data_IF_830252073124
#
_entry.id   IF_830252073124
#
_cell.length_a   1.000
_cell.length_b   1.000
_cell.length_c   1.000
_cell.angle_alpha   90.00
_cell.angle_beta   90.00
_cell.angle_gamma   90.00
#
_symmetry.space_group_name_H-M   'P 1'
#
loop_
_entity.id
_entity.type
_entity.pdbx_description
1 polymer ?
#
# COMPACT_ATOMS: atom_id res chain seq x y z
N UNK A 1 3.26 17.37 19.53
CA UNK A 1 4.53 17.18 18.53
C UNK A 1 3.20 17.89 17.43
N UNK A 2 4.11 18.16 16.41
CA UNK A 2 3.60 18.96 14.94
C UNK A 2 3.63 17.63 14.18
N UNK A 3 3.09 17.57 12.97
CA UNK A 3 3.32 16.50 11.86
C UNK A 3 4.57 17.00 11.23
N UNK A 4 4.96 17.90 11.11
CA UNK A 4 6.25 18.29 10.28
C UNK A 4 6.90 17.58 11.47
N UNK A 5 7.34 18.15 12.34
CA UNK A 5 8.29 17.53 13.14
C UNK A 5 8.47 16.12 13.73
N UNK A 6 7.09 15.27 13.94
CA UNK A 6 6.95 13.75 13.36
C UNK A 6 7.48 13.68 12.26
N UNK A 7 6.85 13.94 11.19
CA UNK A 7 7.87 13.27 9.91
C UNK A 7 9.48 13.41 9.58
N UNK A 8 9.75 14.70 10.03
CA UNK A 8 11.30 15.21 10.09
C UNK A 8 12.17 13.97 11.18
N UNK A 9 11.32 13.21 11.92
CA UNK A 9 11.79 12.47 12.82
C UNK A 9 11.79 10.98 12.71
N UNK A 10 10.24 10.54 11.49
CA UNK A 10 10.51 9.38 11.59
C UNK A 10 11.85 9.16 10.09
N UNK A 11 11.87 10.22 9.25
CA UNK A 11 12.60 10.32 7.91
C UNK A 11 14.08 10.25 8.57
N UNK A 12 14.57 11.24 10.01
CA UNK A 12 16.02 10.44 10.63
C UNK A 12 16.36 9.62 10.68
N UNK A 13 14.91 8.44 11.42
CA UNK A 13 14.65 7.40 12.12
C UNK A 13 15.61 6.08 10.87
N UNK A 14 14.49 6.45 9.65
CA UNK A 14 14.58 5.93 8.63
C UNK A 14 16.31 6.01 8.21
N UNK A 15 16.55 7.33 8.30
CA UNK A 15 17.90 7.32 7.70
C UNK A 15 18.02 7.65 6.17
N UNK A 16 19.22 6.64 5.62
CA UNK A 16 19.26 6.87 4.40
C UNK A 16 19.22 5.60 3.63
N UNK A 17 17.96 5.01 3.81
CA UNK A 17 17.32 3.96 3.31
C UNK A 17 16.14 4.17 2.66
N UNK A 18 16.65 2.81 1.65
CA UNK A 18 15.54 3.18 0.05
C UNK A 18 14.38 2.98 0.65
N UNK A 19 13.69 2.75 1.87
CA UNK A 19 12.60 2.59 2.54
C UNK A 19 11.17 4.12 2.31
N UNK A 20 10.54 4.00 1.57
CA UNK A 20 9.15 4.62 1.53
C UNK A 20 8.29 5.10 2.54
N UNK A 21 8.27 6.41 2.89
CA UNK A 21 7.42 6.50 3.98
C UNK A 21 6.24 6.97 3.40
N UNK A 22 5.01 6.22 3.64
CA UNK A 22 3.70 6.34 3.31
C UNK A 22 2.73 7.31 4.08
N UNK A 23 2.50 8.25 4.17
CA UNK A 23 1.71 8.89 5.26
C UNK A 23 0.39 8.60 4.96
N UNK A 24 -0.18 7.97 6.04
CA UNK A 24 -1.61 7.41 6.04
C UNK A 24 -2.57 8.84 6.75
N UNK A 25 -2.97 9.18 5.32
CA UNK A 25 -3.82 10.12 6.36
C UNK A 25 -5.23 10.14 6.31
N UNK A 26 -5.94 8.95 6.28
CA UNK A 26 -7.45 8.11 6.60
C UNK A 26 -7.69 9.03 7.95
N UNK A 27 -9.29 9.84 7.70
CA UNK A 27 -9.89 10.55 8.37
C UNK A 27 -9.54 11.83 8.94
N UNK A 28 -8.25 12.17 8.16
CA UNK A 28 -7.54 13.35 8.38
C UNK A 28 -8.07 14.71 7.46
N UNK A 29 -8.39 15.80 8.34
CA UNK A 29 -8.91 16.65 7.62
C UNK A 29 -7.63 17.17 6.55
N UNK A 30 -7.93 18.08 5.66
CA UNK A 30 -7.10 18.74 4.23
C UNK A 30 -6.25 19.08 4.78
N UNK A 31 -6.01 20.29 6.05
CA UNK A 31 -5.04 21.09 6.86
C UNK A 31 -4.55 20.22 7.17
N UNK A 32 -4.12 19.01 7.81
CA UNK A 32 -3.35 18.00 7.98
C UNK A 32 -2.15 17.38 6.93
N UNK A 33 -2.91 17.05 5.87
CA UNK A 33 -2.48 16.46 4.67
C UNK A 33 -2.16 17.56 3.93
N UNK A 34 -2.22 18.98 4.01
CA UNK A 34 -1.28 20.12 3.43
C UNK A 34 -0.43 20.54 4.45
N UNK A 35 -0.36 20.33 6.03
CA UNK A 35 0.78 20.60 6.41
C UNK A 35 2.04 19.18 6.40
N UNK A 36 1.67 18.11 6.05
CA UNK A 36 2.60 17.21 5.65
C UNK A 36 2.78 17.45 4.49
N UNK A 37 2.55 17.89 3.27
CA UNK A 37 2.95 18.42 2.22
C UNK A 37 4.02 19.08 2.32
N UNK A 38 3.58 20.66 2.47
CA UNK A 38 4.25 21.21 2.67
C UNK A 38 5.68 20.97 4.08
N UNK A 39 5.86 19.97 4.60
CA UNK A 39 6.55 19.31 5.35
C UNK A 39 7.61 18.30 3.75
N UNK A 40 7.54 18.53 2.77
CA UNK A 40 8.17 17.65 1.85
C UNK A 40 7.62 16.04 1.94
N UNK A 41 6.19 15.82 2.09
CA UNK A 41 5.76 14.60 2.37
C UNK A 41 5.34 15.14 1.05
N UNK A 42 5.11 13.47 0.12
CA UNK A 42 4.32 13.21 -1.40
C UNK A 42 3.92 12.09 -1.65
N UNK A 43 4.06 11.24 -0.79
CA UNK A 43 3.35 9.41 -0.85
C UNK A 43 2.07 9.73 0.32
N UNK A 44 0.89 9.90 -0.17
CA UNK A 44 0.20 9.36 1.01
C UNK A 44 -0.87 8.26 0.49
N UNK A 45 -1.51 7.60 1.68
CA UNK A 45 -2.44 6.40 1.78
C UNK A 45 -3.17 6.61 2.09
N UNK A 46 -4.48 6.02 1.39
CA UNK A 46 -6.30 6.33 1.82
C UNK A 46 -6.57 4.59 1.71
N UNK A 47 -7.54 4.82 2.37
CA UNK A 47 -8.21 3.79 2.99
C UNK A 47 -9.53 3.40 1.91
N UNK A 48 -10.12 4.79 1.47
CA UNK A 48 -11.42 4.81 1.11
C UNK A 48 -11.47 5.89 0.17
N UNK A 49 -12.00 5.20 -1.31
CA UNK A 49 -11.89 5.58 -2.66
C UNK A 49 -13.09 7.07 -2.69
N UNK A 50 -13.94 7.22 -1.70
CA UNK A 50 -14.60 8.46 -1.53
C UNK A 50 -13.85 9.92 -1.09
N UNK A 51 -13.08 9.26 0.15
CA UNK A 51 -11.87 10.47 0.38
C UNK A 51 -10.52 10.34 0.15
N UNK A 52 -10.43 9.60 -0.57
CA UNK A 52 -9.62 10.01 -1.39
C UNK A 52 -9.67 10.94 -2.64
N UNK A 53 -10.63 10.43 -3.60
CA UNK A 53 -11.12 11.50 -4.84
C UNK A 53 -11.22 13.10 -3.58
N UNK A 54 -12.07 13.07 -3.05
CA UNK A 54 -12.13 14.58 -2.25
C UNK A 54 -11.05 15.04 -1.96
N UNK A 55 -9.55 14.60 -1.57
CA UNK A 55 -8.76 15.32 -0.87
C UNK A 55 -7.81 15.64 -2.43
N UNK A 56 -7.61 14.58 -3.37
CA UNK A 56 -6.85 14.66 -4.80
C UNK A 56 -7.62 15.73 -5.69
N UNK A 57 -9.32 16.12 -5.37
CA UNK A 57 -9.93 17.20 -5.65
C UNK A 57 -8.86 18.86 -4.95
N UNK A 58 -9.12 18.80 -3.83
CA UNK A 58 -8.43 20.01 -3.51
C UNK A 58 -7.23 20.32 -2.75
N UNK A 59 -6.48 19.26 -2.96
CA UNK A 59 -4.84 18.90 -2.61
C UNK A 59 -3.79 18.90 -3.92
N UNK A 60 -2.74 19.47 -3.59
CA UNK A 60 -1.80 19.69 -5.00
C UNK A 60 -1.54 18.15 -6.25
N UNK A 61 -1.69 18.03 -7.42
CA UNK A 61 -1.45 17.23 -8.43
C UNK A 61 -0.26 16.18 -8.09
N UNK A 62 0.87 16.93 -7.73
CA UNK A 62 1.95 16.50 -7.72
C UNK A 62 2.03 15.33 -5.98
N UNK A 63 0.84 14.88 -5.68
CA UNK A 63 0.59 14.27 -4.47
C UNK A 63 0.81 12.57 -5.09
N UNK A 64 1.59 11.92 -5.04
CA UNK A 64 1.56 10.48 -5.44
C UNK A 64 0.55 9.87 -4.19
N UNK A 65 -0.34 9.62 -5.06
CA UNK A 65 -2.00 8.93 -4.00
C UNK A 65 -1.67 7.08 -4.07
N UNK A 66 -1.37 6.75 -2.91
CA UNK A 66 -2.24 5.20 -3.00
C UNK A 66 -3.25 4.75 -2.01
N UNK A 67 -3.90 3.57 -2.68
CA UNK A 67 -5.42 3.20 -1.84
C UNK A 67 -4.46 1.95 -1.52
N UNK A 68 -4.21 1.79 0.01
CA UNK A 68 -4.17 0.99 1.06
C UNK A 68 -5.37 0.18 1.49
N UNK A 69 -6.09 0.67 1.71
CA UNK A 69 -7.70 0.03 2.09
C UNK A 69 -8.31 -0.95 0.92
N UNK A 70 -9.45 -1.96 1.10
CA UNK A 70 -9.78 -2.80 0.20
C UNK A 70 -10.63 -2.07 -0.71
N UNK A 71 -10.54 -2.62 -1.70
CA UNK A 71 -10.71 -1.98 -2.84
C UNK A 71 -12.01 -2.83 -3.97
N UNK A 72 -13.49 -2.21 -4.02
CA UNK A 72 -14.24 -2.97 -5.00
C UNK A 72 -14.43 -2.74 -5.94
N UNK A 73 -14.34 -3.48 -7.06
CA UNK A 73 -14.51 -3.21 -8.56
C UNK A 73 -14.92 -2.09 -8.95
N UNK A 74 -16.27 -1.63 -8.60
CA UNK A 74 -17.35 -0.76 -9.07
C UNK A 74 -16.73 0.47 -9.17
N UNK A 75 -15.81 0.73 -7.80
CA UNK A 75 -15.30 1.97 -7.16
C UNK A 75 -13.52 2.17 -8.07
N UNK A 76 -12.99 1.65 -8.84
CA UNK A 76 -11.82 1.77 -9.71
C UNK A 76 -11.67 2.91 -10.55
N UNK A 77 -12.89 3.39 -10.89
CA UNK A 77 -13.66 3.93 -12.22
C UNK A 77 -13.05 4.97 -11.66
N UNK A 78 -13.00 5.06 -10.17
CA UNK A 78 -13.20 6.85 -9.79
C UNK A 78 -11.86 7.55 -9.54
N UNK A 79 -10.56 6.45 -9.51
CA UNK A 79 -9.28 6.43 -9.05
C UNK A 79 -7.96 6.12 -10.46
N UNK A 80 -8.76 5.42 -11.03
CA UNK A 80 -8.45 5.38 -12.42
C UNK A 80 -7.55 6.40 -13.01
N UNK A 81 -7.74 7.08 -13.37
CA UNK A 81 -6.70 8.49 -13.70
C UNK A 81 -6.52 9.39 -13.38
N UNK A 82 -6.09 9.23 -11.64
CA UNK A 82 -4.90 9.55 -11.28
C UNK A 82 -3.86 8.85 -9.79
N UNK A 83 -4.38 7.68 -9.22
CA UNK A 83 -4.02 6.70 -8.60
C UNK A 83 -2.28 6.48 -8.77
N UNK A 84 -1.32 6.59 -7.94
CA UNK A 84 -0.50 5.89 -8.52
C UNK A 84 0.07 4.36 -8.13
N UNK A 85 0.07 4.20 -7.17
CA UNK A 85 -0.19 2.79 -6.69
C UNK A 85 -1.42 2.17 -5.40
N UNK A 86 -1.99 0.96 -6.36
CA UNK A 86 -3.19 -0.19 -5.63
C UNK A 86 -1.95 -0.77 -4.70
N UNK A 87 -2.10 -0.99 -3.19
CA UNK A 87 -1.68 -1.75 -2.57
C UNK A 87 -2.56 -2.98 -2.52
N UNK A 88 -3.63 -3.10 -2.28
CA UNK A 88 -4.72 -4.19 -1.70
C UNK A 88 -5.65 -5.14 -3.31
N UNK A 89 -4.66 -5.38 -4.05
CA UNK A 89 -5.49 -6.44 -5.44
C UNK A 89 -5.45 -7.84 -4.36
N UNK A 90 -6.41 -8.22 -4.54
CA UNK A 90 -6.60 -9.63 -3.47
C UNK A 90 -7.63 -10.61 -4.57
N UNK A 91 -7.81 -10.09 -5.91
CA UNK A 91 -8.94 -11.03 -6.75
C UNK A 91 -8.27 -10.85 -8.49
N UNK A 92 -7.85 -11.59 -9.42
CA UNK A 92 -8.05 -11.68 -10.10
C UNK A 92 -9.14 -10.86 -11.28
N UNK A 93 -10.18 -10.57 -10.63
CA UNK A 93 -11.24 -10.51 -10.89
C UNK A 93 -11.08 -8.41 -10.65
N UNK A 94 -10.42 -8.14 -9.76
CA UNK A 94 -9.96 -6.85 -9.21
C UNK A 94 -9.45 -6.32 -10.14
N UNK A 95 -8.19 -7.09 -10.53
CA UNK A 95 -7.31 -6.75 -11.13
C UNK A 95 -7.26 -6.91 -12.53
N UNK A 96 -8.48 -7.35 -13.20
CA UNK A 96 -8.81 -7.09 -14.43
C UNK A 96 -10.03 -5.80 -14.73
N UNK A 97 -10.85 -5.61 -13.71
CA UNK A 97 -11.24 -4.27 -13.76
C UNK A 97 -10.21 -3.28 -13.87
N UNK A 98 -9.30 -2.89 -12.93
CA UNK A 98 -8.04 -2.28 -12.97
C UNK A 98 -7.30 -1.73 -13.90
N UNK A 99 -7.43 -2.92 -15.03
CA UNK A 99 -6.38 -3.08 -16.14
C UNK A 99 -7.54 -2.32 -17.23
N UNK A 100 -8.97 -2.74 -16.79
CA UNK A 100 -9.68 -2.35 -18.12
C UNK A 100 -9.90 -0.91 -17.82
N UNK A 101 -10.16 0.19 -16.97
CA UNK A 101 -10.11 1.13 -16.20
C UNK A 101 -8.70 2.20 -16.47
N UNK A 102 -7.64 1.60 -16.20
CA UNK A 102 -6.50 1.80 -16.72
C UNK A 102 -6.22 1.82 -17.95
N UNK A 103 -6.64 1.38 -19.02
CA UNK A 103 -6.91 1.17 -20.86
C UNK A 103 -7.73 2.69 -21.09
N UNK A 104 -8.77 2.59 -20.34
CA UNK A 104 -9.87 3.72 -20.68
C UNK A 104 -9.27 5.06 -20.48
N UNK A 105 -8.22 5.05 -19.41
CA UNK A 105 -7.65 6.72 -19.18
C UNK A 105 -5.86 6.95 -19.82
N UNK A 106 -5.57 5.91 -20.87
CA UNK A 106 -4.20 5.81 -21.40
C UNK A 106 -3.07 5.73 -20.06
N UNK A 107 -3.48 4.66 -19.12
CA UNK A 107 -2.68 4.71 -18.29
C UNK A 107 -2.09 3.19 -18.33
N UNK A 108 -1.01 3.24 -17.41
CA UNK A 108 -0.38 1.50 -16.99
C UNK A 108 -0.75 2.15 -15.39
N UNK A 109 -1.39 1.32 -14.77
CA UNK A 109 -1.37 1.46 -13.14
C UNK A 109 -0.21 0.22 -12.23
N UNK A 110 0.23 0.96 -11.27
CA UNK A 110 1.15 0.00 -10.80
C UNK A 110 0.27 -0.54 -9.43
N UNK A 111 0.55 -2.18 -9.02
CA UNK A 111 -0.49 -2.89 -8.61
C UNK A 111 0.63 -3.86 -7.45
N UNK A 112 0.12 -3.94 -5.90
CA UNK A 112 0.82 -4.75 -5.28
C UNK A 112 -0.07 -6.04 -4.87
N UNK A 113 0.21 -6.74 -5.06
CA UNK A 113 -0.79 -8.00 -4.88
C UNK A 113 -0.62 -7.95 -3.08
N UNK A 114 -2.07 -8.25 -2.96
CA UNK A 114 -2.35 -8.18 -1.01
C UNK A 114 -2.41 -9.63 -0.92
N UNK A 115 -1.07 -10.26 0.40
CA UNK A 115 -1.30 -11.69 0.48
C UNK A 115 -1.42 -11.53 2.17
N UNK A 116 -1.86 -12.91 2.34
CA UNK A 116 -2.50 -13.23 3.99
C UNK A 116 -1.16 -14.14 4.27
N UNK A 117 -0.60 -12.83 5.21
CA UNK A 117 0.17 -13.39 6.30
C UNK A 117 -0.27 -13.50 7.60
N UNK A 118 -1.30 -12.81 8.42
CA UNK A 118 -1.96 -12.93 9.77
C UNK A 118 -3.14 -13.98 9.72
N UNK A 119 -3.24 -14.81 10.78
CA UNK A 119 -3.81 -16.03 11.41
C UNK A 119 -5.20 -15.01 11.66
N UNK A 120 -5.80 -14.36 11.13
CA UNK A 120 -6.98 -13.98 11.73
C UNK A 120 -8.33 -14.46 10.76
N UNK A 121 -9.39 -14.56 11.47
CA UNK A 121 -10.62 -14.78 10.55
C UNK A 121 -11.59 -14.25 9.79
N UNK A 122 -10.79 -12.78 10.00
CA UNK A 122 -11.20 -11.97 8.62
C UNK A 122 -10.43 -11.87 7.82
N UNK A 123 -10.08 -12.78 6.86
CA UNK A 123 -8.73 -12.36 6.17
C UNK A 123 -9.35 -11.73 5.01
N UNK A 124 -8.55 -10.90 4.57
CA UNK A 124 -8.52 -9.93 2.75
C UNK A 124 -7.05 -10.36 2.42
N UNK A 125 -7.06 -10.53 1.51
CA UNK A 125 -5.58 -11.09 0.31
C UNK A 125 -5.54 -12.53 0.16
N UNK A 126 -5.16 -12.66 -0.75
CA UNK A 126 -5.08 -13.70 -1.91
C UNK A 126 -4.00 -14.97 -0.53
N UNK A 127 -4.03 -15.98 -1.16
CA UNK A 127 -2.87 -17.00 -0.59
C UNK A 127 -2.10 -17.04 -1.35
N UNK A 128 -1.29 -18.23 -1.02
CA UNK A 128 0.09 -18.15 -2.01
C UNK A 128 0.31 -18.65 -3.34
N UNK A 129 -0.96 -19.40 -3.04
CA UNK A 129 -1.45 -20.84 -4.28
C UNK A 129 -2.33 -19.63 -5.34
N UNK A 130 -3.53 -19.13 -4.83
CA UNK A 130 -3.62 -17.96 -5.27
C UNK A 130 -3.51 -17.11 -5.93
N UNK A 131 -2.49 -16.66 -5.66
CA UNK A 131 -1.43 -15.80 -6.28
C UNK A 131 -0.68 -16.08 -7.31
N UNK A 132 -0.28 -17.14 -7.06
CA UNK A 132 0.42 -18.51 -8.32
C UNK A 132 -0.28 -18.26 -9.26
N UNK A 133 -1.89 -18.87 -9.01
CA UNK A 133 -3.07 -19.29 -9.87
C UNK A 133 -3.14 -18.09 -10.73
N UNK A 134 -3.31 -16.79 -10.10
CA UNK A 134 -3.76 -15.45 -10.76
C UNK A 134 -2.66 -15.37 -11.91
N UNK A 135 -1.04 -15.20 -11.17
CA UNK A 135 -0.08 -14.77 -12.14
C UNK A 135 0.00 -15.92 -13.72
N UNK A 136 -0.68 -17.29 -13.15
CA UNK A 136 -0.36 -17.84 -14.63
C UNK A 136 -1.28 -18.13 -15.43
N UNK A 137 -2.65 -17.37 -14.85
CA UNK A 137 -3.66 -17.43 -15.82
C UNK A 137 -3.56 -16.73 -17.15
N UNK A 138 -4.39 -17.06 -18.24
CA UNK A 138 -4.25 -16.73 -19.05
C UNK A 138 -4.67 -14.88 -19.42
N UNK A 139 -6.02 -14.62 -18.57
CA UNK A 139 -6.16 -13.53 -18.68
C UNK A 139 -5.10 -12.13 -18.17
N UNK A 140 -4.61 -13.08 -17.24
CA UNK A 140 -3.44 -11.50 -16.24
C UNK A 140 -2.10 -11.78 -17.48
N UNK A 141 -1.91 -12.65 -18.31
CA UNK A 141 -0.44 -12.44 -19.23
C UNK A 141 -1.40 -11.46 -20.32
N UNK A 142 -2.37 -11.14 -20.64
CA UNK A 142 -3.17 -10.33 -21.67
C UNK A 142 -3.27 -8.84 -20.83
N UNK A 143 -3.20 -8.62 -19.50
CA UNK A 143 -3.23 -7.20 -18.96
C UNK A 143 -1.77 -6.35 -19.60
N UNK A 144 -2.06 -5.28 -20.03
CA UNK A 144 -1.02 -4.53 -20.42
C UNK A 144 -1.07 -3.18 -19.85
N UNK A 145 -2.07 -2.88 -19.02
CA UNK A 145 -2.26 -1.75 -18.78
C UNK A 145 -2.22 -1.47 -16.89
N UNK A 146 -1.60 -2.39 -16.60
CA UNK A 146 -1.34 -2.23 -15.15
C UNK A 146 0.53 -3.06 -14.97
N UNK A 147 0.51 -2.68 -13.95
CA UNK A 147 2.67 -3.64 -13.63
C UNK A 147 2.67 -4.09 -12.17
N UNK A 148 2.44 -4.85 -11.84
CA UNK A 148 2.53 -5.51 -10.81
C UNK A 148 3.96 -5.38 -9.91
N UNK A 149 3.98 -4.82 -9.10
CA UNK A 149 5.20 -4.02 -8.55
C UNK A 149 5.84 -4.76 -7.29
N UNK A 150 5.05 -5.70 -6.84
CA UNK A 150 5.57 -6.42 -5.66
C UNK A 150 4.56 -6.54 -4.73
N UNK A 151 4.78 -6.91 -3.59
CA UNK A 151 3.74 -7.46 -2.38
C UNK A 151 3.09 -6.55 -1.37
N UNK A 152 2.05 -6.77 -1.07
CA UNK A 152 1.43 -6.07 0.76
C UNK A 152 1.02 -7.29 1.54
N UNK A 153 1.49 -7.04 2.73
CA UNK A 153 1.20 -7.48 3.82
C UNK A 153 0.51 -6.57 4.92
N UNK A 154 -0.40 -7.02 6.09
CA UNK A 154 -0.75 -6.59 7.16
C UNK A 154 -0.62 -7.90 7.99
N UNK A 155 -0.17 -7.86 9.36
CA UNK A 155 0.51 -8.51 10.09
C UNK A 155 -0.66 -8.39 11.60
N UNK A 156 -1.18 -9.54 11.82
CA UNK A 156 -1.98 -9.54 13.58
C UNK A 156 -1.46 -8.52 14.21
N UNK A 157 -2.66 -8.00 14.59
CA UNK A 157 -2.62 -7.32 16.11
C UNK A 157 -2.02 -7.89 16.98
N UNK A 158 -0.80 -7.36 17.35
CA UNK A 158 -1.11 -8.81 18.60
C UNK A 158 0.54 -7.30 19.52
N UNK A 159 0.49 -7.91 20.82
CA UNK A 159 1.57 -7.13 21.48
C UNK A 159 3.23 -8.06 21.33
N UNK A 160 2.63 -9.72 20.86
CA UNK A 160 4.14 -10.46 20.82
C UNK A 160 4.91 -10.09 19.28
N UNK A 161 6.01 -9.88 19.46
CA UNK A 161 6.61 -9.22 18.20
C UNK A 161 7.29 -10.15 17.28
N UNK A 162 7.22 -11.24 17.68
CA UNK A 162 7.81 -12.52 17.34
C UNK A 162 7.00 -13.33 16.34
N UNK A 163 5.31 -13.03 16.55
CA UNK A 163 4.46 -13.61 15.79
C UNK A 163 4.64 -12.64 14.75
N UNK A 164 4.81 -11.30 14.58
CA UNK A 164 4.69 -10.29 13.85
C UNK A 164 6.13 -10.20 12.68
N UNK A 165 7.33 -10.77 13.54
CA UNK A 165 8.58 -10.89 12.69
C UNK A 165 8.37 -12.01 12.07
N UNK A 166 7.66 -13.31 12.55
CA UNK A 166 7.67 -14.34 11.65
C UNK A 166 6.48 -14.01 10.25
N UNK A 167 5.02 -12.97 10.64
CA UNK A 167 4.72 -12.89 9.62
C UNK A 167 5.18 -11.99 8.50
N UNK A 168 6.18 -11.23 8.67
CA UNK A 168 6.78 -10.49 7.76
C UNK A 168 8.39 -11.42 7.26
N UNK A 169 8.64 -11.78 7.74
CA UNK A 169 9.71 -12.58 7.34
C UNK A 169 8.94 -13.78 5.96
N UNK A 170 7.93 -14.40 6.80
CA UNK A 170 7.36 -15.09 5.65
C UNK A 170 6.40 -14.69 3.92
N UNK A 171 6.21 -12.92 4.34
CA UNK A 171 5.99 -12.04 3.02
C UNK A 171 6.83 -12.12 2.81
N UNK A 172 8.16 -11.49 3.27
CA UNK A 172 9.57 -11.94 2.33
C UNK A 172 10.16 -13.01 1.34
N UNK A 173 9.37 -14.00 1.77
CA UNK A 173 9.41 -15.47 1.38
C UNK A 173 8.66 -15.25 0.17
N UNK A 174 7.56 -15.14 0.68
CA UNK A 174 6.83 -15.27 -0.88
C UNK A 174 6.88 -14.08 -1.96
N UNK A 175 7.39 -12.99 -1.50
CA UNK A 175 7.53 -11.86 -2.72
C UNK A 175 8.92 -12.31 -3.23
N UNK A 176 10.13 -13.25 -2.46
CA UNK A 176 11.13 -13.46 -3.09
C UNK A 176 10.99 -14.81 -4.03
N UNK A 177 9.78 -15.41 -3.64
CA UNK A 177 9.79 -17.30 -4.46
C UNK A 177 8.53 -16.28 -5.83
N UNK A 178 7.71 -14.91 -5.57
CA UNK A 178 7.30 -14.49 -6.83
C UNK A 178 7.89 -14.37 -8.05
N UNK A 179 8.99 -13.25 -7.32
CA UNK A 179 10.11 -12.63 -8.07
C UNK A 179 11.14 -13.84 -8.87
N UNK A 180 11.67 -15.12 -8.42
CA UNK A 180 11.99 -15.90 -8.96
C UNK A 180 11.43 -16.12 -10.05
N UNK A 181 10.04 -16.94 -9.69
CA UNK A 181 9.57 -17.30 -10.22
C UNK A 181 8.76 -16.76 -12.08
N UNK A 182 8.38 -15.42 -11.71
CA UNK A 182 7.37 -14.61 -12.07
C UNK A 182 7.92 -13.45 -13.04
N UNK A 183 8.74 -12.63 -11.86
CA UNK A 183 9.49 -11.43 -12.37
C UNK A 183 11.03 -11.49 -12.27
N UNK A 184 11.45 -12.50 -12.75
CA UNK A 184 13.41 -12.41 -12.22
C UNK A 184 13.61 -11.61 -13.07
N UNK A 185 13.71 -10.81 -13.91
CA UNK A 185 13.96 -10.01 -15.05
C UNK A 185 13.04 -8.72 -15.14
N UNK A 186 11.62 -8.59 -14.23
CA UNK A 186 11.28 -7.17 -13.90
C UNK A 186 11.65 -6.43 -13.02
N UNK A 187 12.34 -5.66 -13.26
CA UNK A 187 13.00 -4.34 -12.14
C UNK A 187 11.89 -3.68 -11.93
N UNK A 188 10.88 -3.82 -12.03
CA UNK A 188 9.68 -2.98 -11.77
C UNK A 188 9.07 -4.08 -10.19
N UNK A 189 9.50 -5.21 -10.45
CA UNK A 189 8.79 -5.94 -8.76
C UNK A 189 9.44 -6.28 -7.79
N UNK A 190 9.69 -5.00 -7.11
CA UNK A 190 10.87 -4.56 -5.77
C UNK A 190 10.13 -4.00 -4.54
N UNK A 191 9.12 -4.09 -4.69
CA UNK A 191 8.30 -3.30 -3.63
C UNK A 191 7.37 -4.28 -2.65
N UNK A 192 7.94 -4.71 -1.52
CA UNK A 192 7.42 -5.07 -0.37
C UNK A 192 6.77 -4.15 1.08
N UNK A 193 5.45 -3.96 1.05
CA UNK A 193 4.48 -2.51 1.54
C UNK A 193 4.11 -3.48 2.91
N UNK A 194 5.06 -3.09 3.64
CA UNK A 194 4.40 -3.84 5.32
C UNK A 194 4.70 -2.64 6.46
N UNK A 195 4.41 -2.82 7.50
CA UNK A 195 4.25 -2.38 8.30
C UNK A 195 3.67 -1.30 8.95
N UNK A 196 3.26 -1.06 10.22
CA UNK A 196 2.16 0.52 10.40
C UNK A 196 3.11 1.15 11.82
N UNK A 197 2.33 2.05 12.41
CA UNK A 197 3.29 3.05 13.20
C UNK A 197 3.53 1.79 14.03
N UNK A 198 2.66 0.40 15.01
CA UNK A 198 3.37 -0.28 15.86
C UNK A 198 4.40 -1.38 15.90
N UNK A 199 4.82 -1.18 14.05
CA UNK A 199 5.60 -1.92 13.99
C UNK A 199 6.66 -2.45 12.78
N UNK A 200 6.54 -0.61 12.30
CA UNK A 200 7.56 -0.39 10.93
C UNK A 200 8.63 -0.79 11.41
N UNK A 201 9.43 -0.43 12.96
CA UNK A 201 11.09 -0.84 12.73
C UNK A 201 11.01 -2.40 12.64
N UNK A 202 10.54 -2.97 12.89
CA UNK A 202 10.79 -4.59 12.78
C UNK A 202 10.14 -4.90 11.26
N UNK A 203 9.48 -4.23 10.53
CA UNK A 203 9.06 -4.29 9.13
C UNK A 203 10.09 -4.00 8.26
N UNK A 204 11.02 -2.80 9.08
CA UNK A 204 12.15 -2.54 7.41
C UNK A 204 13.22 -3.63 8.43
N UNK A 205 13.55 -3.98 9.74
CA UNK A 205 14.28 -4.67 9.99
C UNK A 205 14.25 -6.56 8.91
N UNK A 206 13.15 -6.84 8.27
CA UNK A 206 12.88 -8.03 7.73
C UNK A 206 12.70 -7.43 6.45
N UNK A 207 12.94 -6.01 6.32
CA UNK A 207 13.28 -5.90 4.49
C UNK A 207 11.65 -4.76 3.95
N UNK A 208 11.20 -4.76 4.84
CA UNK A 208 9.92 -3.34 4.25
C UNK A 208 10.75 -2.48 2.90
N UNK A 209 10.00 -2.25 2.01
CA UNK A 209 10.24 -1.43 1.16
C UNK A 209 9.55 0.13 0.95
N UNK A 210 8.27 -0.55 1.78
CA UNK A 210 7.31 0.86 1.72
C UNK A 210 6.59 0.66 3.71
N UNK A 211 7.18 1.50 4.41
CA UNK A 211 6.10 1.71 5.42
C UNK A 211 4.75 2.54 5.47
N UNK A 212 3.62 2.37 5.97
CA UNK A 212 2.41 3.17 6.17
C UNK A 212 2.44 3.56 7.44
N UNK A 213 2.45 4.98 7.83
CA UNK A 213 2.31 5.42 8.94
C UNK A 213 1.47 6.60 9.22
N UNK A 214 -0.24 6.19 9.81
CA UNK A 214 -0.57 6.93 10.18
C UNK A 214 -0.56 8.11 11.81
N UNK A 215 -0.83 7.14 12.67
CA UNK A 215 -1.34 7.96 14.05
C UNK A 215 0.83 8.64 14.29
N UNK A 216 1.63 7.72 14.08
CA UNK A 216 2.91 8.43 14.58
C UNK A 216 3.05 10.05 13.78
N UNK A 217 2.24 10.36 12.25
CA UNK A 217 2.81 11.30 11.55
C UNK A 217 1.79 12.37 12.26
N UNK A 218 0.01 11.88 11.64
CA UNK A 218 -1.10 12.56 12.54
C UNK A 218 -1.58 12.91 13.82
N UNK A 219 -1.06 11.49 14.66
CA UNK A 219 -1.70 11.49 16.00
C UNK A 219 -2.60 10.40 16.17
N UNK A 220 -2.95 10.15 17.07
CA UNK A 220 -4.09 9.08 17.35
C UNK A 220 -5.55 9.77 17.23
N UNK A 221 -6.60 9.07 16.28
CA UNK A 221 -7.66 9.76 16.31
C UNK A 221 -8.36 10.29 17.46
N UNK A 222 -8.92 11.70 17.49
CA UNK A 222 -9.73 11.84 18.33
C UNK A 222 -11.68 11.14 18.05
N UNK A 223 -11.59 10.40 18.91
CA UNK A 223 -12.98 9.67 19.12
C UNK A 223 -13.90 11.08 18.77
N UNK A 224 -14.85 10.68 18.02
CA UNK A 224 -15.85 11.34 17.46
C UNK A 224 -17.06 11.21 18.79
N UNK A 225 -17.09 12.60 19.69
CA UNK A 225 -18.05 12.65 20.48
C UNK A 225 -19.47 12.60 19.20
N UNK A 226 -20.00 11.51 20.35
CA UNK A 226 -21.29 11.10 19.77
C UNK A 226 -22.76 12.01 20.14
#
# INVERSE_FOLDING_TARGET
>A
MSITANISAIKKEIGNSSVKLIAVSKTKPIESVTEAYEAGQRLFGENMVQELVDKYEKLPKDIEWHLIGHLQSNKVKYIASFISLIHSVDSLKLLQEINKQALKNNRIIDCLLQLEIADEETKFGLDLAEAIELLRSDEFKEMKNIRICGVMGIATLTDNPKITAEEFYELGIFFQGLKDTFFRKDEAFKEISMGMSGDYKLAIEKGSTMIRLGSTIFGTRQAKSK
#
